data_IF_153124065577
#
_entry.id   IF_153124065577
#
_cell.length_a   1.000
_cell.length_b   1.000
_cell.length_c   1.000
_cell.angle_alpha   90.00
_cell.angle_beta   90.00
_cell.angle_gamma   90.00
#
_symmetry.space_group_name_H-M   'P 1'
#
loop_
_entity.id
_entity.type
_entity.pdbx_description
1 polymer ?
#
# COMPACT_ATOMS: atom_id res chain seq x y z
N UNK A 1 -11.43 0.63 22.17
CA UNK A 1 -10.21 1.43 21.34
C UNK A 1 -10.42 2.45 20.90
N UNK A 2 -11.58 3.07 19.64
CA UNK A 2 -11.80 4.57 18.87
C UNK A 2 -12.42 5.55 20.09
N UNK A 3 -12.79 5.07 21.40
CA UNK A 3 -13.65 6.01 22.53
C UNK A 3 -12.20 6.23 22.90
N UNK A 4 -10.90 5.47 23.16
CA UNK A 4 -9.76 5.91 23.57
C UNK A 4 -9.04 7.09 22.98
N UNK A 5 -8.95 6.56 21.88
CA UNK A 5 -8.84 7.18 20.76
C UNK A 5 -9.33 8.94 20.35
N UNK A 6 -10.59 8.80 20.56
CA UNK A 6 -10.99 10.19 20.64
C UNK A 6 -10.79 10.60 21.49
N UNK A 7 -10.71 10.41 22.81
CA UNK A 7 -10.52 10.95 24.00
C UNK A 7 -9.15 11.45 24.05
N UNK A 8 -8.06 10.73 23.76
CA UNK A 8 -6.60 11.44 23.23
C UNK A 8 -6.55 12.50 22.29
N UNK A 9 -7.11 12.61 21.08
CA UNK A 9 -7.43 13.43 20.43
C UNK A 9 -7.93 14.94 21.03
N UNK A 10 -8.82 14.92 21.76
CA UNK A 10 -9.18 16.01 22.98
C UNK A 10 -8.54 15.89 23.83
N UNK A 11 -7.71 15.69 23.80
CA UNK A 11 -6.15 15.88 25.41
C UNK A 11 -5.54 16.30 24.79
N UNK A 12 -4.88 16.62 23.19
CA UNK A 12 -3.94 17.34 22.75
C UNK A 12 -2.68 16.94 22.66
N UNK A 13 -2.70 15.56 22.43
CA UNK A 13 -1.71 14.28 22.36
C UNK A 13 -1.27 14.15 20.96
N UNK A 14 -2.37 14.11 20.39
CA UNK A 14 -2.51 14.05 18.35
C UNK A 14 -3.39 14.51 17.62
N UNK A 15 -3.26 15.25 16.63
CA UNK A 15 -4.36 16.33 16.10
C UNK A 15 -5.06 15.17 15.03
N UNK A 16 -4.50 14.22 14.01
CA UNK A 16 -4.48 13.46 12.77
C UNK A 16 -4.15 11.82 13.52
N UNK A 17 -5.27 11.39 13.01
CA UNK A 17 -5.45 9.97 12.95
C UNK A 17 -5.73 9.40 11.67
N UNK A 18 -4.44 8.27 10.75
CA UNK A 18 -4.80 7.92 9.40
C UNK A 18 -4.42 6.62 9.89
N UNK A 19 -5.89 5.57 9.78
CA UNK A 19 -5.96 4.47 9.52
C UNK A 19 -5.92 3.49 8.32
N UNK A 20 -5.25 2.78 8.28
CA UNK A 20 -5.18 1.71 6.98
C UNK A 20 -5.35 -0.18 7.38
N UNK A 21 -5.73 -1.08 6.54
CA UNK A 21 -5.45 -2.29 6.47
C UNK A 21 -6.98 -3.14 5.94
N UNK A 22 -7.18 -4.09 6.37
CA UNK A 22 -7.79 -4.77 6.04
C UNK A 22 -8.92 -5.91 7.08
N UNK A 23 -8.71 -4.95 8.11
CA UNK A 23 -9.47 -5.51 9.40
C UNK A 23 -10.82 -4.95 9.58
N UNK A 24 -12.06 -6.62 9.74
CA UNK A 24 -13.13 -5.70 9.70
C UNK A 24 -13.71 -4.76 10.20
N UNK A 25 -13.33 -3.79 10.22
CA UNK A 25 -14.03 -2.61 10.94
C UNK A 25 -15.76 -2.34 10.65
N UNK A 26 -16.31 -2.92 11.50
CA UNK A 26 -18.38 -2.39 11.29
C UNK A 26 -17.82 -0.50 11.61
N UNK A 27 -17.85 -0.27 10.20
CA UNK A 27 -17.98 1.15 10.14
C UNK A 27 -18.65 1.87 11.19
N UNK A 28 -19.90 1.29 11.41
CA UNK A 28 -20.68 1.54 12.49
C UNK A 28 -20.08 1.82 13.82
N UNK A 29 -19.08 0.52 14.27
CA UNK A 29 -18.09 1.45 15.13
C UNK A 29 -17.67 2.49 15.69
N UNK A 30 -17.12 2.85 14.71
CA UNK A 30 -16.42 4.07 13.80
C UNK A 30 -17.36 5.44 13.96
N UNK A 31 -18.33 5.34 13.39
CA UNK A 31 -19.45 6.37 13.34
C UNK A 31 -19.93 6.44 14.38
N UNK A 32 -20.51 5.61 15.24
CA UNK A 32 -21.98 5.53 16.39
C UNK A 32 -20.74 5.87 17.47
N UNK A 33 -18.85 5.90 17.83
CA UNK A 33 -18.36 6.23 18.77
C UNK A 33 -17.45 7.46 18.20
N UNK A 34 -17.04 7.80 17.22
CA UNK A 34 -16.05 8.37 16.68
C UNK A 34 -16.93 9.69 15.29
N UNK A 35 -17.69 10.43 15.69
CA UNK A 35 -18.07 11.27 14.73
C UNK A 35 -16.89 12.33 14.15
N UNK A 36 -15.74 11.87 13.96
CA UNK A 36 -14.14 12.41 13.99
C UNK A 36 -13.68 12.05 12.56
N UNK A 37 -13.93 10.88 12.38
CA UNK A 37 -13.67 10.02 11.51
C UNK A 37 -14.23 10.57 9.78
N UNK A 38 -13.48 10.49 8.82
CA UNK A 38 -13.73 10.78 7.51
C UNK A 38 -13.52 8.71 6.70
N UNK A 39 -13.92 8.46 5.94
CA UNK A 39 -13.43 7.40 5.13
C UNK A 39 -13.38 7.98 4.06
N UNK A 40 -11.93 7.91 3.44
CA UNK A 40 -11.14 8.24 2.05
C UNK A 40 -10.90 6.66 1.70
N UNK A 41 -11.31 6.01 1.72
CA UNK A 41 -10.15 4.49 1.06
C UNK A 41 -10.67 4.37 -0.66
N UNK A 42 -11.43 5.37 -1.00
CA UNK A 42 -11.84 5.17 -2.36
C UNK A 42 -11.26 6.49 -3.45
N UNK A 43 -10.42 7.17 -2.62
CA UNK A 43 -9.76 8.45 -2.78
C UNK A 43 -8.69 8.22 -3.62
N UNK A 44 -8.90 8.69 -5.45
CA UNK A 44 -7.66 8.12 -6.45
C UNK A 44 -6.62 8.58 -5.88
N UNK A 45 -6.31 9.96 -4.77
CA UNK A 45 -4.89 10.62 -4.43
C UNK A 45 -4.02 9.55 -3.20
N UNK A 46 -5.09 8.39 -2.51
CA UNK A 46 -4.45 7.69 -2.41
C UNK A 46 -4.16 6.26 -2.55
N UNK A 47 -4.37 5.88 -3.77
CA UNK A 47 -4.22 4.79 -4.46
C UNK A 47 -3.21 4.00 -4.43
N UNK A 48 -2.09 5.29 -4.41
CA UNK A 48 -0.80 4.54 -4.30
C UNK A 48 0.07 4.19 -2.70
N UNK A 49 -0.54 4.54 -1.73
CA UNK A 49 -0.85 4.01 -0.70
C UNK A 49 -0.77 2.62 -0.21
N UNK A 50 -1.77 1.91 -1.35
CA UNK A 50 -2.43 0.09 -1.08
C UNK A 50 -1.45 -0.32 -1.49
N UNK A 51 -0.30 0.27 -2.51
CA UNK A 51 0.52 -0.90 -3.48
C UNK A 51 2.40 -0.32 -3.54
N UNK A 52 2.55 -0.90 -4.35
CA UNK A 52 3.41 -0.22 -4.94
C UNK A 52 3.48 -0.21 -6.21
N UNK A 53 4.16 1.62 -6.57
CA UNK A 53 4.25 2.08 -7.89
C UNK A 53 4.89 1.11 -8.77
N UNK A 54 4.79 1.80 -10.38
CA UNK A 54 6.04 0.80 -11.38
C UNK A 54 7.13 1.57 -11.02
N UNK A 55 7.56 2.79 -10.64
CA UNK A 55 8.81 3.01 -10.63
C UNK A 55 9.25 2.63 -8.63
N UNK A 56 8.71 2.40 -7.87
CA UNK A 56 9.43 1.32 -6.39
C UNK A 56 9.50 0.34 -6.80
N UNK A 57 8.77 -0.58 -7.99
CA UNK A 57 8.62 -1.44 -8.22
C UNK A 57 9.96 -2.37 -8.86
N UNK A 58 10.15 -0.93 -9.68
CA UNK A 58 11.52 -0.78 -10.68
C UNK A 58 12.79 -0.68 -9.87
N UNK A 59 12.88 -0.13 -9.09
CA UNK A 59 14.07 0.48 -8.49
C UNK A 59 13.80 -0.73 -7.10
N UNK A 60 12.93 -1.45 -6.39
CA UNK A 60 13.12 -2.76 -5.70
C UNK A 60 13.94 -3.93 -6.38
N UNK A 61 13.72 -3.81 -7.71
CA UNK A 61 14.49 -5.07 -8.82
C UNK A 61 15.75 -4.66 -8.82
N UNK A 62 16.01 -3.39 -9.66
CA UNK A 62 17.25 -2.88 -9.35
C UNK A 62 18.42 -2.84 -8.14
N UNK A 63 18.14 -2.51 -6.90
CA UNK A 63 18.32 -2.74 -5.73
C UNK A 63 18.76 -3.82 -5.56
N UNK A 64 18.04 -4.97 -5.62
CA UNK A 64 18.06 -6.31 -5.55
C UNK A 64 19.36 -6.89 -6.06
N UNK A 65 19.10 -7.00 -7.59
CA UNK A 65 20.08 -6.92 -8.78
C UNK A 65 21.76 -6.71 -8.80
N UNK A 66 21.70 -5.42 -7.89
CA UNK A 66 22.98 -4.53 -7.39
C UNK A 66 23.64 -5.20 -6.12
N UNK A 67 22.81 -5.50 -5.06
CA UNK A 67 22.66 -5.56 -4.11
C UNK A 67 23.51 -7.37 -4.07
N UNK A 68 22.97 -8.09 -5.18
CA UNK A 68 23.66 -9.72 -5.22
C UNK A 68 24.12 -9.93 -6.47
N UNK A 69 24.55 -8.66 -7.07
CA UNK A 69 25.73 -9.22 -8.41
C UNK A 69 24.95 -9.69 -9.14
N UNK A 70 23.86 -10.03 -9.23
CA UNK A 70 23.02 -10.84 -10.36
C UNK A 70 23.16 -10.08 -12.36
N UNK A 71 23.24 -11.15 -12.85
CA UNK A 71 23.85 -10.38 -13.91
C UNK A 71 22.49 -9.70 -14.46
N UNK A 72 22.80 -8.45 -14.71
CA UNK A 72 21.85 -7.30 -16.01
C UNK A 72 20.86 -8.09 -16.11
N UNK A 73 20.55 -9.23 -17.12
CA UNK A 73 19.94 -9.81 -18.11
C UNK A 73 18.60 -10.31 -16.97
N UNK A 74 18.30 -10.56 -16.07
CA UNK A 74 17.85 -11.03 -15.10
C UNK A 74 17.00 -9.48 -14.45
N UNK A 75 17.41 -8.56 -14.71
CA UNK A 75 16.62 -7.35 -14.31
C UNK A 75 15.37 -6.94 -15.55
N UNK A 76 15.22 -7.29 -16.72
CA UNK A 76 14.37 -7.09 -17.79
C UNK A 76 13.51 -8.12 -17.71
N UNK A 77 13.96 -9.61 -17.43
CA UNK A 77 13.09 -10.74 -17.30
C UNK A 77 12.40 -10.97 -15.75
N UNK A 78 12.71 -10.01 -14.36
CA UNK A 78 11.86 -9.57 -13.56
C UNK A 78 11.07 -8.49 -13.52
N UNK A 79 11.13 -7.36 -14.29
CA UNK A 79 10.18 -6.49 -14.62
C UNK A 79 8.95 -7.20 -15.57
N UNK A 80 9.31 -7.86 -16.46
CA UNK A 80 8.36 -8.27 -17.35
C UNK A 80 7.67 -9.37 -16.69
N UNK A 81 8.14 -10.12 -15.39
CA UNK A 81 7.16 -11.19 -14.64
C UNK A 81 6.55 -10.33 -13.92
N UNK A 82 6.80 -9.12 -13.48
CA UNK A 82 6.17 -8.12 -12.25
C UNK A 82 4.98 -7.75 -12.57
N UNK A 83 5.40 -6.96 -13.99
CA UNK A 83 4.38 -6.80 -14.66
C UNK A 83 3.08 -7.47 -15.53
N UNK A 84 3.95 -8.14 -15.66
CA UNK A 84 2.53 -9.42 -16.41
C UNK A 84 1.94 -10.10 -14.87
N UNK A 85 2.37 -10.52 -13.99
CA UNK A 85 1.66 -11.30 -13.20
C UNK A 85 1.22 -10.63 -11.56
N UNK A 86 1.51 -9.60 -11.64
CA UNK A 86 1.89 -8.69 -9.96
C UNK A 86 0.84 -7.32 -10.31
N UNK A 87 1.21 -6.38 -11.62
CA UNK A 87 0.72 -5.38 -11.66
C UNK A 87 -1.04 -5.44 -12.04
N UNK A 88 -1.77 -4.27 -12.07
CA UNK A 88 -3.10 -4.02 -12.37
C UNK A 88 -3.78 -3.84 -11.35
N UNK A 89 -3.56 -3.59 -10.17
CA UNK A 89 -3.98 -3.46 -8.91
C UNK A 89 -4.84 -1.96 -8.71
N UNK A 90 -5.87 -1.70 -8.85
CA UNK A 90 -6.66 -0.24 -8.15
C UNK A 90 -7.42 -0.73 -7.34
N UNK A 91 -7.46 0.67 -6.02
CA UNK A 91 -7.94 0.56 -4.95
C UNK A 91 -9.00 1.58 -4.87
N UNK A 92 -9.07 2.59 -6.14
CA UNK A 92 -9.79 3.77 -6.19
C UNK A 92 -10.33 3.45 -7.40
N UNK A 93 -11.72 2.99 -7.89
CA UNK A 93 -12.24 2.77 -9.65
C UNK A 93 -11.41 4.02 -10.45
N UNK A 94 -11.14 5.25 -9.88
CA UNK A 94 -11.13 6.46 -10.39
C UNK A 94 -9.48 7.11 -10.39
N UNK A 95 -9.22 6.26 -10.20
CA UNK A 95 -7.43 6.32 -10.15
C UNK A 95 -6.78 6.08 -11.67
N UNK A 96 -5.64 6.89 -11.53
CA UNK A 96 -5.02 6.85 -13.16
C UNK A 96 -4.46 5.50 -13.42
N UNK A 97 -3.12 5.64 -12.16
CA UNK A 97 -2.59 4.74 -12.16
C UNK A 97 -2.53 2.99 -11.33
N UNK A 98 -2.25 1.92 -11.91
CA UNK A 98 -2.15 0.75 -11.29
C UNK A 98 -1.52 0.63 -10.13
N UNK A 99 -1.24 -0.12 -8.99
CA UNK A 99 -0.30 -0.36 -8.42
C UNK A 99 0.16 -1.83 -8.14
N UNK A 100 1.45 -2.17 -7.85
CA UNK A 100 1.38 -3.53 -7.75
C UNK A 100 0.95 -4.36 -6.38
N UNK A 101 0.65 -5.44 -6.25
CA UNK A 101 0.25 -6.03 -4.80
C UNK A 101 1.47 -6.02 -3.73
N UNK A 102 1.42 -5.39 -2.49
CA UNK A 102 2.32 -5.68 -2.19
C UNK A 102 3.23 -7.15 -1.44
N UNK A 103 1.95 -7.83 -0.97
CA UNK A 103 2.73 -9.04 -0.97
C UNK A 103 3.00 -9.93 -1.79
N UNK A 104 2.35 -10.05 -2.67
CA UNK A 104 2.97 -10.49 -3.81
C UNK A 104 4.77 -10.08 -4.66
N UNK A 105 4.96 -8.54 -4.75
CA UNK A 105 5.93 -7.67 -4.72
C UNK A 105 7.33 -8.36 -4.12
N UNK A 106 6.72 -8.48 -2.81
CA UNK A 106 7.64 -8.87 -1.26
C UNK A 106 7.77 -10.31 -1.63
N UNK A 107 7.26 -11.09 -2.07
CA UNK A 107 7.22 -12.71 -2.32
C UNK A 107 7.94 -12.82 -3.50
N UNK A 108 7.69 -12.05 -5.02
CA UNK A 108 8.75 -12.03 -6.01
C UNK A 108 10.21 -11.67 -5.39
N UNK A 109 10.37 -10.61 -4.83
CA UNK A 109 11.67 -10.08 -4.68
C UNK A 109 12.21 -11.40 -3.60
N UNK A 110 11.66 -11.69 -2.83
CA UNK A 110 12.05 -12.84 -2.13
C UNK A 110 12.68 -13.95 -2.88
N UNK A 111 11.86 -14.16 -3.48
CA UNK A 111 12.27 -15.92 -5.00
C UNK A 111 13.08 -15.49 -5.48
N UNK A 112 13.26 -14.72 -6.19
CA UNK A 112 14.25 -13.74 -7.64
C UNK A 112 15.75 -14.07 -7.57
N UNK A 113 15.84 -13.96 -6.11
CA UNK A 113 17.37 -14.06 -5.63
C UNK A 113 17.04 -15.45 -4.51
#
# INVERSE_FOLDING_TARGET
>A
MFKAVKTSTSELLFDRIFITGVSPIVMRDITSGCNIAENIYADPLLNDMCGFTHAEMEQAVRDVVEARQLNPDKMTRAHDMTRTYYDGYKFSPDADETVYNPTMALYFLKAFY
#
